data_IF_034964860500
#
_entry.id   IF_034964860500
#
_cell.length_a   1.000
_cell.length_b   1.000
_cell.length_c   1.000
_cell.angle_alpha   90.00
_cell.angle_beta   90.00
_cell.angle_gamma   90.00
#
_symmetry.space_group_name_H-M   'P 1'
#
loop_
_entity.id
_entity.type
_entity.pdbx_description
1 polymer ?
#
# COMPACT_ATOMS: atom_id res chain seq x y z
N UNK A 1 -18.65 -27.89 -19.89
CA UNK A 1 -17.45 -28.19 -18.82
C UNK A 1 -18.35 -29.12 -17.96
N UNK A 2 -17.78 -30.54 -17.22
CA UNK A 2 -18.78 -31.21 -16.42
C UNK A 2 -18.60 -30.53 -14.48
N UNK A 3 -19.52 -30.82 -14.02
CA UNK A 3 -19.32 -30.48 -12.73
C UNK A 3 -18.08 -30.51 -12.25
N UNK A 4 -17.37 -31.54 -12.22
CA UNK A 4 -15.87 -31.62 -11.36
C UNK A 4 -14.79 -30.91 -11.90
N UNK A 5 -14.95 -30.62 -12.83
CA UNK A 5 -13.91 -29.32 -13.56
C UNK A 5 -14.15 -28.16 -13.00
N UNK A 6 -15.41 -27.82 -13.07
CA UNK A 6 -16.10 -27.11 -12.63
C UNK A 6 -15.71 -26.35 -11.04
N UNK A 7 -15.89 -27.55 -10.84
CA UNK A 7 -15.63 -27.10 -8.68
C UNK A 7 -14.38 -27.62 -8.91
N UNK A 8 -13.19 -28.25 -9.10
CA UNK A 8 -12.07 -28.16 -9.34
C UNK A 8 -11.32 -26.58 -10.05
N UNK A 9 -11.78 -26.32 -10.57
CA UNK A 9 -11.19 -24.46 -11.18
C UNK A 9 -11.87 -23.54 -10.25
N UNK A 10 -12.77 -23.74 -8.84
CA UNK A 10 -13.59 -22.91 -7.71
C UNK A 10 -12.45 -22.86 -6.82
N UNK A 11 -12.30 -24.42 -6.62
CA UNK A 11 -11.28 -24.74 -5.37
C UNK A 11 -9.97 -24.11 -5.68
N UNK A 12 -9.39 -24.05 -7.00
CA UNK A 12 -7.90 -23.66 -7.49
C UNK A 12 -8.00 -22.22 -7.30
N UNK A 13 -9.05 -21.25 -7.77
CA UNK A 13 -9.07 -19.61 -7.57
C UNK A 13 -9.38 -19.83 -6.11
N UNK A 14 -10.06 -20.37 -4.99
CA UNK A 14 -10.27 -19.68 -3.97
C UNK A 14 -9.17 -19.83 -3.18
N UNK A 15 -8.33 -21.13 -3.56
CA UNK A 15 -6.93 -21.07 -2.96
C UNK A 15 -6.12 -20.18 -3.04
N UNK A 16 -5.93 -19.61 -4.54
CA UNK A 16 -5.00 -18.25 -4.87
C UNK A 16 -5.41 -17.11 -3.75
N UNK A 17 -6.84 -16.99 -4.13
CA UNK A 17 -7.27 -15.97 -3.15
C UNK A 17 -6.90 -15.98 -1.77
N UNK A 18 -7.04 -16.77 -0.96
CA UNK A 18 -6.90 -17.38 0.27
C UNK A 18 -4.95 -16.99 0.44
N UNK A 19 -4.15 -17.37 -0.85
CA UNK A 19 -2.63 -17.58 -0.85
C UNK A 19 -2.29 -15.67 -0.69
N UNK A 20 -2.87 -14.96 -1.97
CA UNK A 20 -2.77 -13.62 -1.85
C UNK A 20 -3.06 -13.07 -0.75
N UNK A 21 -3.99 -13.37 -0.05
CA UNK A 21 -4.36 -12.79 1.25
C UNK A 21 -3.96 -12.68 2.48
N UNK A 22 -3.14 -13.89 2.63
CA UNK A 22 -1.88 -14.39 3.70
C UNK A 22 -0.88 -14.06 3.35
N UNK A 23 -0.59 -13.98 1.92
CA UNK A 23 0.83 -12.80 1.94
C UNK A 23 0.61 -11.81 2.01
N UNK A 24 -0.16 -10.70 1.43
CA UNK A 24 -0.36 -9.48 2.09
C UNK A 24 -0.70 -9.16 3.62
N UNK A 25 -1.23 -10.34 4.68
CA UNK A 25 -1.55 -9.99 5.92
C UNK A 25 0.29 -10.27 6.11
N UNK A 26 0.86 -11.28 5.60
CA UNK A 26 2.21 -11.74 6.19
C UNK A 26 2.78 -10.26 5.83
N UNK A 27 3.02 -9.97 4.88
CA UNK A 27 3.73 -8.50 4.57
C UNK A 27 3.57 -7.37 5.39
N UNK A 28 2.00 -7.38 6.12
CA UNK A 28 1.57 -5.82 6.71
C UNK A 28 1.67 -6.63 8.33
N UNK A 29 2.19 -7.70 8.62
CA UNK A 29 1.83 -7.73 9.63
C UNK A 29 2.73 -6.92 11.14
N UNK A 30 3.72 -6.89 10.43
CA UNK A 30 4.78 -5.42 11.09
C UNK A 30 4.29 -4.34 11.25
N UNK A 31 3.88 -3.76 10.44
CA UNK A 31 3.93 -2.48 9.68
C UNK A 31 3.77 -1.64 10.51
N UNK A 32 4.25 -0.58 11.10
CA UNK A 32 3.70 0.38 11.99
C UNK A 32 2.98 1.42 11.37
N UNK A 33 1.59 1.94 11.71
CA UNK A 33 0.76 2.94 11.46
C UNK A 33 0.95 4.07 12.01
N UNK A 34 1.43 5.34 11.31
CA UNK A 34 1.76 6.87 11.90
C UNK A 34 0.55 7.66 11.47
N UNK A 35 -0.72 7.79 12.30
CA UNK A 35 -1.42 9.01 12.06
C UNK A 35 -1.31 10.19 13.04
N UNK A 36 -0.52 11.39 12.66
CA UNK A 36 -0.41 12.63 13.33
C UNK A 36 -1.57 13.13 13.53
N UNK A 37 -1.85 14.38 14.16
CA UNK A 37 -2.72 15.26 14.07
C UNK A 37 -2.34 16.14 12.69
N UNK A 38 -3.44 16.54 11.84
CA UNK A 38 -3.08 16.94 10.60
C UNK A 38 -4.21 18.03 10.72
N UNK A 39 -3.74 19.41 9.75
CA UNK A 39 -4.63 20.60 10.28
C UNK A 39 -5.65 20.58 8.76
N UNK A 40 -5.73 19.66 7.77
CA UNK A 40 -5.85 19.68 6.46
C UNK A 40 -6.90 18.37 6.77
N UNK A 41 -6.92 17.17 7.10
CA UNK A 41 -7.51 15.65 6.81
C UNK A 41 -8.01 15.26 8.54
N UNK A 42 -8.90 14.75 8.46
CA UNK A 42 -9.30 14.30 10.15
C UNK A 42 -8.52 12.70 9.88
N UNK A 43 -8.59 12.39 11.36
CA UNK A 43 -8.15 10.65 11.43
C UNK A 43 -8.87 9.61 10.57
N UNK A 44 -9.82 10.15 10.27
CA UNK A 44 -10.65 8.78 9.31
C UNK A 44 -10.37 8.82 7.74
N UNK A 45 -10.03 10.53 7.23
CA UNK A 45 -9.25 10.63 6.24
C UNK A 45 -7.93 10.09 6.07
N UNK A 46 -7.12 10.22 6.62
CA UNK A 46 -5.91 10.29 7.09
C UNK A 46 -5.87 8.10 6.98
N UNK A 47 -6.40 7.61 8.17
CA UNK A 47 -6.32 6.16 7.99
C UNK A 47 -6.93 5.55 6.63
N UNK A 48 -8.10 6.19 6.31
CA UNK A 48 -8.58 5.82 5.10
C UNK A 48 -7.19 5.85 3.59
N UNK A 49 -6.47 6.80 3.46
CA UNK A 49 -5.81 6.67 2.58
C UNK A 49 -4.22 5.85 2.85
N UNK A 50 -4.22 5.42 4.25
CA UNK A 50 -3.19 4.33 4.18
C UNK A 50 -3.42 3.42 4.05
N UNK A 51 -4.73 2.70 4.28
CA UNK A 51 -5.30 2.04 3.81
C UNK A 51 -5.57 1.65 2.53
N UNK A 52 -5.73 2.93 1.76
CA UNK A 52 -5.81 2.53 0.32
C UNK A 52 -4.35 2.35 0.01
N UNK A 53 -3.62 3.25 0.48
CA UNK A 53 -1.70 2.60 -0.04
C UNK A 53 -1.33 1.17 0.47
N UNK A 54 -1.85 0.68 1.42
CA UNK A 54 -1.65 -0.67 1.52
C UNK A 54 -2.26 -1.84 0.71
N UNK A 55 -3.68 -1.54 0.55
CA UNK A 55 -4.08 -2.11 -0.64
C UNK A 55 -2.84 -2.24 -1.68
N UNK A 56 -2.78 -1.05 -2.05
CA UNK A 56 -1.71 -1.19 -3.37
C UNK A 56 -0.40 -1.70 -3.41
N UNK A 57 0.41 -2.17 -2.16
CA UNK A 57 1.56 -2.68 -1.48
C UNK A 57 1.59 -3.93 -2.59
N UNK A 58 0.90 -4.52 -2.52
CA UNK A 58 1.32 -6.14 -3.17
C UNK A 58 1.71 -6.37 -5.10
N UNK A 59 0.51 -5.05 -5.24
CA UNK A 59 0.66 -5.46 -6.75
C UNK A 59 2.04 -4.64 -7.37
N UNK A 60 2.07 -3.60 -6.06
CA UNK A 60 3.84 -2.80 -6.90
C UNK A 60 4.89 -3.20 -5.53
N UNK A 61 5.11 -3.92 -4.74
CA UNK A 61 6.35 -3.72 -4.35
C UNK A 61 5.95 -5.25 -3.40
N UNK A 62 5.74 -6.24 -4.36
CA UNK A 62 5.57 -7.76 -4.18
C UNK A 62 6.97 -8.48 -3.53
N UNK A 63 8.25 -7.49 -3.85
CA UNK A 63 9.46 -8.32 -3.04
C UNK A 63 9.89 -7.45 -1.46
N UNK A 64 9.14 -6.54 -1.08
CA UNK A 64 9.28 -6.20 0.01
C UNK A 64 8.31 -6.09 0.79
N UNK A 65 8.99 -5.83 2.36
CA UNK A 65 8.33 -5.77 4.06
C UNK A 65 7.45 -4.45 3.84
N UNK A 66 6.90 -3.71 4.07
CA UNK A 66 6.79 -2.12 4.89
C UNK A 66 7.02 -2.26 5.83
N UNK A 67 7.66 -1.46 6.62
CA UNK A 67 8.30 -1.40 7.77
C UNK A 67 6.93 -0.52 8.42
N UNK A 68 6.62 0.55 8.21
CA UNK A 68 6.18 1.86 8.58
C UNK A 68 5.46 2.19 7.15
N UNK A 69 4.16 2.92 7.53
CA UNK A 69 3.14 3.46 6.67
C UNK A 69 2.59 4.65 7.72
N UNK A 70 2.88 6.29 6.65
CA UNK A 70 3.04 7.22 7.46
C UNK A 70 2.25 8.12 6.57
N UNK A 71 1.98 9.50 7.07
CA UNK A 71 1.57 10.73 6.43
C UNK A 71 2.63 11.89 7.65
N UNK A 72 2.96 12.50 6.33
CA UNK A 72 4.30 13.65 6.87
C UNK A 72 3.44 14.94 6.31
N UNK A 73 3.22 15.66 7.09
CA UNK A 73 1.89 16.90 6.72
C UNK A 73 3.07 17.92 5.78
N UNK A 74 4.39 18.08 6.35
CA UNK A 74 5.25 19.10 5.77
C UNK A 74 5.49 18.83 4.48
N UNK A 75 5.84 17.24 4.04
CA UNK A 75 6.22 16.72 3.03
C UNK A 75 4.72 17.02 2.15
N UNK A 76 3.74 16.28 2.96
CA UNK A 76 2.17 16.63 1.80
C UNK A 76 2.22 18.06 1.12
N UNK A 77 2.45 18.72 1.88
CA UNK A 77 2.20 20.39 1.62
C UNK A 77 3.44 20.65 0.96
N UNK A 78 4.42 20.48 0.64
CA UNK A 78 5.34 20.62 -0.67
C UNK A 78 5.27 19.75 -2.00
N UNK A 79 4.85 18.50 -1.25
CA UNK A 79 4.13 18.49 -2.54
C UNK A 79 3.00 18.42 -3.49
N UNK A 80 2.34 19.56 -2.93
CA UNK A 80 0.95 20.32 -3.26
C UNK A 80 -0.22 19.54 -2.86
N UNK A 81 -0.30 18.65 -1.61
CA UNK A 81 -1.59 18.27 -1.14
C UNK A 81 -2.86 19.39 -0.58
N UNK A 82 -3.70 18.99 -0.80
CA UNK A 82 -4.83 19.65 -0.28
C UNK A 82 -6.13 19.05 0.30
N UNK A 83 -6.95 19.40 0.00
CA UNK A 83 -8.59 18.57 0.69
C UNK A 83 -8.84 17.29 -0.26
N UNK A 84 -8.32 17.64 -1.49
CA UNK A 84 -8.52 16.56 -2.12
C UNK A 84 -7.69 15.42 -3.00
N UNK A 85 -6.66 15.87 -2.72
CA UNK A 85 -5.16 15.69 -3.14
C UNK A 85 -4.32 15.22 -1.81
N UNK A 86 -3.69 13.45 -1.87
CA UNK A 86 -3.07 13.51 -0.55
C UNK A 86 -1.48 12.69 -1.00
N UNK A 87 -0.70 12.76 0.16
CA UNK A 87 0.39 11.94 -0.65
C UNK A 87 0.94 11.47 1.46
N UNK A 88 1.10 9.93 0.93
CA UNK A 88 1.30 9.22 2.09
C UNK A 88 2.85 8.18 1.84
N UNK A 89 3.50 8.34 2.62
CA UNK A 89 4.69 7.63 2.75
C UNK A 89 4.51 6.55 3.18
N UNK A 90 5.87 5.38 2.66
CA UNK A 90 6.43 3.87 3.35
C UNK A 90 8.11 4.20 3.20
N UNK A 91 7.93 3.18 4.17
CA UNK A 91 9.52 2.70 4.47
C UNK A 91 9.15 1.07 4.20
N UNK A 92 10.02 0.23 3.36
CA UNK A 92 9.90 -1.16 3.47
C UNK A 92 11.53 -1.52 3.19
N UNK A 93 11.96 -2.55 3.26
CA UNK A 93 12.64 -3.40 3.31
C UNK A 93 12.39 -5.02 2.28
N UNK A 94 14.10 -5.05 1.26
CA UNK A 94 13.66 -5.35 0.27
C UNK A 94 14.03 -7.04 1.26
N UNK A 95 12.79 -8.14 0.46
CA UNK A 95 13.55 -9.38 0.78
C UNK A 95 14.11 -10.52 0.17
N UNK A 96 14.37 -10.53 -1.30
CA UNK A 96 14.94 -11.02 -2.34
C UNK A 96 15.56 -10.03 -3.19
N UNK A 97 16.49 -10.38 -4.15
CA UNK A 97 17.35 -9.95 -4.51
C UNK A 97 16.44 -9.51 -5.82
N UNK A 98 16.66 -8.79 -6.90
CA UNK A 98 15.94 -8.40 -8.09
C UNK A 98 16.93 -7.75 -8.98
N UNK A 99 16.24 -7.20 -10.15
CA UNK A 99 17.40 -6.88 -10.99
C UNK A 99 17.71 -5.07 -10.44
N UNK A 100 16.79 -4.57 -9.62
CA UNK A 100 16.52 -3.33 -9.27
C UNK A 100 17.08 -3.16 -7.80
N UNK A 101 16.72 -3.94 -7.04
CA UNK A 101 16.98 -4.04 -5.36
C UNK A 101 17.83 -5.19 -4.81
N UNK A 102 18.43 -5.26 -4.23
CA UNK A 102 18.99 -6.21 -3.52
C UNK A 102 18.50 -6.52 -1.71
N UNK A 103 18.78 -7.62 -1.63
CA UNK A 103 18.13 -8.17 -0.61
C UNK A 103 18.25 -7.53 0.65
N UNK A 104 17.74 -7.08 1.48
CA UNK A 104 18.12 -6.55 2.72
C UNK A 104 18.56 -5.10 2.82
N UNK A 105 18.17 -4.27 1.50
CA UNK A 105 18.00 -2.90 1.51
C UNK A 105 16.82 -2.14 1.65
N UNK A 106 17.03 -1.15 2.82
CA UNK A 106 15.86 -0.25 2.97
C UNK A 106 15.92 0.96 2.54
N UNK A 107 14.50 0.75 2.02
CA UNK A 107 14.17 1.75 1.29
C UNK A 107 13.40 2.69 1.98
N UNK A 108 13.23 4.10 1.98
CA UNK A 108 12.67 5.39 3.03
C UNK A 108 11.82 6.19 2.03
N UNK A 109 10.78 6.58 2.57
CA UNK A 109 9.99 8.11 1.59
C UNK A 109 9.55 7.32 0.13
N UNK A 110 9.24 6.03 -0.10
CA UNK A 110 8.19 5.60 -0.62
C UNK A 110 6.87 6.17 -1.04
N UNK A 111 7.05 7.26 -1.80
CA UNK A 111 5.36 8.09 -2.08
C UNK A 111 4.41 7.86 -2.42
N UNK A 112 2.49 7.35 -2.50
CA UNK A 112 1.65 7.27 -2.53
C UNK A 112 1.07 8.26 -2.60
N UNK A 113 0.56 9.09 -4.27
CA UNK A 113 -0.11 10.13 -4.53
C UNK A 113 -1.49 9.63 -4.59
N UNK A 114 -2.19 10.60 -4.10
CA UNK A 114 -3.53 9.92 -4.47
C UNK A 114 -5.00 11.49 -4.95
N UNK A 115 -5.83 10.78 -5.23
CA UNK A 115 -6.64 12.28 -5.73
C UNK A 115 -8.03 11.27 -5.25
N UNK A 116 -9.29 12.57 -3.98
CA UNK A 116 -10.19 11.89 -4.02
C UNK A 116 -11.42 11.98 -5.13
N UNK A 117 -11.91 11.17 -5.47
CA UNK A 117 -12.77 11.16 -6.21
C UNK A 117 -14.46 10.76 -5.73
N UNK A 118 -15.52 11.33 -5.86
CA UNK A 118 -16.69 10.96 -5.21
C UNK A 118 -16.14 10.56 -3.50
N UNK A 119 -15.51 10.52 -2.76
CA UNK A 119 -15.27 11.07 -1.79
C UNK A 119 -14.27 9.48 -1.71
N UNK A 120 -13.71 8.89 -2.26
CA UNK A 120 -12.98 7.68 -2.41
C UNK A 120 -11.09 8.16 -2.71
N UNK A 121 -10.33 7.83 -1.90
CA UNK A 121 -8.94 8.33 -2.24
C UNK A 121 -8.66 7.19 -3.45
N UNK A 122 -8.04 7.65 -4.54
CA UNK A 122 -7.69 6.70 -5.74
C UNK A 122 -6.35 7.46 -5.85
N UNK A 123 -4.89 6.23 -6.00
CA UNK A 123 -3.65 6.24 -6.07
C UNK A 123 -3.52 6.58 -7.85
N UNK A 124 -3.06 7.90 -7.56
CA UNK A 124 -2.60 8.38 -9.11
C UNK A 124 -1.13 8.20 -9.70
N UNK A 125 -0.67 8.46 -8.25
CA UNK A 125 0.95 8.13 -8.93
C UNK A 125 2.17 7.51 -7.59
N UNK A 126 3.21 6.44 -7.39
CA UNK A 126 3.82 5.78 -7.07
C UNK A 126 4.99 6.55 -7.31
N UNK A 127 6.40 5.95 -6.06
CA UNK A 127 7.72 5.98 -6.34
C UNK A 127 8.47 6.71 -5.23
N UNK A 128 9.37 6.51 -5.55
CA UNK A 128 11.01 8.34 -4.95
C UNK A 128 10.18 9.54 -5.80
N UNK A 129 10.36 10.56 -4.86
CA UNK A 129 10.08 11.54 -5.93
C UNK A 129 9.45 13.07 -5.33
#
# INVERSE_FOLDING_TARGET
MNNTKLSNLIKVIFAIIVLLWGYTAFSLRHTEKIIPQSDIYSKIELNSALNTAARHFLPILTECKVNKLYYDEETNLKLGGDKNTITVLCDFEVMWDTPVWDKGETRRGWSWHMEKICGIWIVTNYGFG
#
